data_IF_184250513900
#
_entry.id   IF_184250513900
#
_cell.length_a   1.000
_cell.length_b   1.000
_cell.length_c   1.000
_cell.angle_alpha   90.00
_cell.angle_beta   90.00
_cell.angle_gamma   90.00
#
_symmetry.space_group_name_H-M   'P 1'
#
loop_
_entity.id
_entity.type
_entity.pdbx_description
1 polymer ?
#
# COMPACT_ATOMS: atom_id res chain seq x y z
N UNK A 1 22.35 4.33 5.94
CA UNK A 1 21.44 3.09 6.58
C UNK A 1 20.37 3.61 6.44
N UNK A 2 19.27 2.54 5.88
CA UNK A 2 17.89 2.52 5.52
C UNK A 2 16.89 3.52 6.32
N UNK A 3 16.51 4.50 6.87
CA UNK A 3 15.80 4.60 7.94
C UNK A 3 14.11 4.65 8.32
N UNK A 4 13.73 3.86 6.51
CA UNK A 4 12.63 3.21 6.33
C UNK A 4 11.41 2.47 7.87
N UNK A 5 10.44 2.93 7.89
CA UNK A 5 9.47 2.49 8.50
C UNK A 5 8.78 1.46 7.47
N UNK A 6 8.26 1.91 6.65
CA UNK A 6 7.55 1.54 5.13
C UNK A 6 8.05 2.03 4.27
N UNK A 7 8.64 0.60 3.16
CA UNK A 7 9.26 0.78 2.41
C UNK A 7 8.48 -0.02 1.27
N UNK A 8 7.44 0.93 0.38
CA UNK A 8 6.68 0.03 -0.45
C UNK A 8 7.20 0.52 -1.99
N UNK A 9 7.24 -1.14 -2.98
CA UNK A 9 8.25 -0.13 -4.65
C UNK A 9 6.99 -1.24 -5.27
N UNK A 10 6.73 -0.18 -6.45
CA UNK A 10 5.55 -0.57 -7.24
C UNK A 10 4.40 -1.78 -6.89
N UNK A 11 3.76 -1.32 -5.76
CA UNK A 11 2.75 -2.11 -5.25
C UNK A 11 1.69 -2.34 -5.98
N UNK A 12 1.09 -3.72 -6.46
CA UNK A 12 -0.10 -3.97 -7.16
C UNK A 12 -0.92 -4.32 -6.83
N UNK A 13 -2.11 -4.12 -6.55
CA UNK A 13 -3.29 -4.94 -6.21
C UNK A 13 -4.52 -4.50 -6.70
N UNK A 14 -5.21 -6.10 -6.87
CA UNK A 14 -6.31 -5.75 -6.93
C UNK A 14 -7.30 -7.14 -6.29
N UNK A 15 -8.66 -7.08 -6.04
CA UNK A 15 -9.45 -7.50 -5.22
C UNK A 15 -10.01 -8.98 -6.48
N UNK A 16 -9.80 -10.34 -6.18
CA UNK A 16 -10.09 -11.64 -7.15
C UNK A 16 -10.86 -11.16 -8.10
N UNK A 17 -12.35 -10.68 -7.45
CA UNK A 17 -13.90 -10.05 -8.29
C UNK A 17 -13.64 -9.13 -9.15
N UNK A 18 -12.82 -8.08 -9.26
CA UNK A 18 -12.31 -6.73 -9.73
C UNK A 18 -11.67 -6.92 -10.89
N UNK A 19 -11.95 -6.32 -11.78
CA UNK A 19 -11.17 -6.35 -13.42
C UNK A 19 -9.95 -5.09 -13.22
N UNK A 20 -10.57 -3.94 -12.49
CA UNK A 20 -9.45 -2.88 -11.82
C UNK A 20 -8.80 -2.98 -11.31
N UNK A 21 -7.72 -3.20 -11.34
CA UNK A 21 -6.44 -2.51 -10.70
C UNK A 21 -6.55 -1.63 -9.55
N UNK A 22 -6.74 -1.79 -8.34
CA UNK A 22 -6.86 -0.45 -6.90
C UNK A 22 -5.45 -0.03 -6.78
N UNK A 23 -4.51 -0.69 -7.55
CA UNK A 23 -3.07 -0.20 -7.22
C UNK A 23 -2.05 -0.89 -8.47
N UNK A 24 -1.79 -0.12 -9.16
CA UNK A 24 -1.24 -0.23 -10.60
C UNK A 24 0.37 0.40 -10.34
N UNK A 25 1.27 -0.12 -9.35
CA UNK A 25 2.37 0.98 -9.02
C UNK A 25 2.61 1.26 -7.81
N UNK A 26 2.36 1.50 -7.07
CA UNK A 26 2.22 2.55 -5.81
C UNK A 26 3.18 2.12 -4.87
N UNK A 27 4.22 2.97 -5.25
CA UNK A 27 6.00 3.31 -4.36
C UNK A 27 5.67 4.27 -3.58
N UNK A 28 5.37 3.96 -2.32
CA UNK A 28 5.75 4.96 -0.62
C UNK A 28 6.66 4.73 -0.05
N UNK A 29 7.52 5.47 0.69
CA UNK A 29 8.28 5.38 1.82
C UNK A 29 7.87 5.98 2.79
N UNK A 30 7.84 5.51 3.88
CA UNK A 30 7.86 6.39 5.79
C UNK A 30 8.75 5.97 6.56
N UNK A 31 9.27 7.28 6.68
CA UNK A 31 10.73 7.51 7.43
C UNK A 31 10.18 7.14 9.43
N UNK A 32 11.19 6.38 10.00
CA UNK A 32 11.03 6.33 11.24
C UNK A 32 10.63 7.45 11.97
N UNK A 33 9.92 8.06 12.68
CA UNK A 33 9.39 8.74 13.69
C UNK A 33 8.69 9.76 12.44
N UNK A 34 8.19 9.94 11.47
CA UNK A 34 7.55 10.83 10.36
C UNK A 34 5.87 10.58 10.80
N UNK A 35 4.85 11.29 10.97
CA UNK A 35 3.70 11.40 10.82
C UNK A 35 2.97 11.42 9.65
N UNK A 36 2.70 10.25 9.48
CA UNK A 36 1.77 9.90 7.63
C UNK A 36 -0.02 9.49 7.53
N UNK A 37 -0.48 9.83 7.21
CA UNK A 37 -1.99 10.40 6.79
C UNK A 37 -2.31 9.94 5.55
N UNK A 38 -3.31 8.88 4.93
CA UNK A 38 -3.65 8.55 3.93
C UNK A 38 -5.16 9.04 4.00
N UNK A 39 -5.45 9.59 3.29
CA UNK A 39 -6.34 10.82 2.49
C UNK A 39 -7.10 9.84 1.21
N UNK A 40 -8.38 10.20 1.32
CA UNK A 40 -9.34 10.19 -0.10
C UNK A 40 -10.80 9.41 0.06
N UNK A 41 -11.64 9.25 -1.18
CA UNK A 41 -13.21 9.23 -0.59
C UNK A 41 -13.24 7.12 -0.45
N UNK A 42 -14.11 7.15 -0.16
CA UNK A 42 -14.84 5.40 -0.10
C UNK A 42 -14.42 5.06 -1.03
N UNK A 43 -13.96 3.56 -1.18
CA UNK A 43 -13.14 2.90 -2.20
C UNK A 43 -12.00 3.34 -2.74
N UNK A 44 -11.45 3.75 -2.30
CA UNK A 44 -10.19 4.65 -2.72
C UNK A 44 -8.99 3.79 -2.44
N UNK A 45 -9.14 2.13 -1.64
CA UNK A 45 -7.92 1.60 -1.00
C UNK A 45 -7.67 1.80 -0.04
N UNK A 46 -7.78 3.01 0.95
CA UNK A 46 -7.24 3.39 2.46
C UNK A 46 -6.79 2.10 3.18
N UNK A 47 -7.93 1.56 3.44
CA UNK A 47 -7.94 0.45 4.64
C UNK A 47 -7.46 -0.74 4.05
N UNK A 48 -7.51 -1.31 2.60
CA UNK A 48 -6.59 -1.79 1.85
C UNK A 48 -5.01 -1.78 1.69
N UNK A 49 -4.90 -0.78 1.35
CA UNK A 49 -3.38 -0.15 1.95
C UNK A 49 -2.76 -0.35 2.86
N UNK A 50 -3.34 -0.42 4.40
CA UNK A 50 -3.15 -0.21 5.56
C UNK A 50 -2.74 -1.74 6.02
N UNK A 51 -4.01 -2.09 4.94
CA UNK A 51 -4.03 -3.92 5.98
C UNK A 51 -3.07 -4.66 5.05
N UNK A 52 -2.28 -4.26 3.50
CA UNK A 52 -1.57 -4.60 3.30
C UNK A 52 0.26 -4.24 4.26
N UNK A 53 0.44 -3.13 3.92
CA UNK A 53 1.22 -2.81 4.90
C UNK A 53 1.75 -3.01 5.92
N UNK A 54 0.57 -4.08 6.83
CA UNK A 54 0.34 -4.75 8.39
C UNK A 54 0.52 -5.80 8.42
N UNK A 55 0.86 -6.64 6.60
CA UNK A 55 0.32 -8.02 6.49
C UNK A 55 -0.98 -8.74 6.70
N UNK A 56 -1.97 -8.07 6.99
CA UNK A 56 -3.29 -8.82 6.70
C UNK A 56 -3.71 -9.38 5.78
N UNK A 57 -2.84 -8.64 4.11
CA UNK A 57 -3.75 -8.81 3.05
C UNK A 57 -2.26 -8.92 2.25
N UNK A 58 -2.53 -9.76 1.56
CA UNK A 58 -1.68 -9.55 0.29
C UNK A 58 -1.61 -9.51 -0.94
N UNK A 59 -0.54 -9.04 -0.92
CA UNK A 59 -0.80 -7.67 -2.22
C UNK A 59 -0.02 -9.11 -3.88
N UNK A 60 -0.52 -8.42 -4.55
CA UNK A 60 -1.08 -9.17 -6.23
C UNK A 60 0.59 -8.76 -6.87
N UNK A 61 1.42 -8.09 -6.20
CA UNK A 61 3.21 -8.02 -7.24
C UNK A 61 3.80 -6.43 -6.46
N UNK A 62 4.85 -6.66 -6.67
CA UNK A 62 5.69 -5.34 -6.10
C UNK A 62 6.25 -5.88 -4.70
N UNK A 63 6.86 -5.07 -3.60
CA UNK A 63 6.87 -5.23 -2.34
C UNK A 63 6.74 -4.57 -1.67
N UNK A 64 6.53 -4.57 -0.04
CA UNK A 64 6.52 -4.10 1.09
C UNK A 64 6.77 -4.37 1.93
#
# INVERSE_FOLDING_TARGET
MNNAAVHIENLMFAYRDQPRQLFSKLSLQIDKGESFGIFGPNGAGKTTLMSIMTGLLQYTGGSV
#
